data_IF_949567814829
#
_entry.id   IF_949567814829
#
_cell.length_a   1.000
_cell.length_b   1.000
_cell.length_c   1.000
_cell.angle_alpha   90.00
_cell.angle_beta   90.00
_cell.angle_gamma   90.00
#
_symmetry.space_group_name_H-M   'P 1'
#
loop_
_entity.id
_entity.type
_entity.pdbx_description
1 polymer ?
#
# COMPACT_ATOMS: atom_id res chain seq x y z
N UNK A 1 -14.03 4.07 -12.33
CA UNK A 1 -13.18 2.62 -13.54
C UNK A 1 -11.93 2.42 -12.23
N UNK A 2 -11.72 0.92 -11.63
CA UNK A 2 -10.09 1.04 -11.22
C UNK A 2 -9.08 1.20 -12.00
N UNK A 3 -8.09 1.81 -11.58
CA UNK A 3 -6.69 2.25 -12.56
C UNK A 3 -6.01 0.99 -12.37
N UNK A 4 -5.39 0.41 -13.38
CA UNK A 4 -4.63 -0.71 -13.04
C UNK A 4 -3.47 -0.41 -12.87
N UNK A 5 -2.50 -0.78 -12.31
CA UNK A 5 -0.99 -0.09 -11.70
C UNK A 5 0.23 -1.40 -11.95
N UNK A 6 1.51 -1.03 -12.20
CA UNK A 6 2.56 -2.06 -11.89
C UNK A 6 3.05 -1.34 -10.64
N UNK A 7 3.34 -2.29 -9.35
CA UNK A 7 4.21 -1.74 -8.93
C UNK A 7 5.87 -2.53 -8.73
N UNK A 8 6.68 -2.45 -7.96
CA UNK A 8 8.40 -2.29 -7.66
C UNK A 8 8.29 -3.29 -6.54
N UNK A 9 7.33 -2.84 -5.61
CA UNK A 9 7.39 -3.48 -3.85
C UNK A 9 6.05 -3.83 -3.72
N UNK A 10 5.87 -4.20 -2.26
CA UNK A 10 4.34 -4.20 -2.43
C UNK A 10 3.51 -4.35 -0.39
N UNK A 11 5.21 -4.65 0.16
CA UNK A 11 5.51 -4.51 1.56
C UNK A 11 6.09 -3.13 1.60
N UNK A 12 5.57 -3.01 2.92
CA UNK A 12 6.24 -1.21 3.74
C UNK A 12 7.00 -1.78 4.70
N UNK A 13 8.69 -1.61 5.36
CA UNK A 13 8.70 -2.08 6.55
C UNK A 13 8.50 -0.72 7.53
N UNK A 14 7.53 -0.96 8.25
CA UNK A 14 8.03 -0.25 9.55
C UNK A 14 9.60 0.66 10.31
N UNK A 15 9.52 1.51 10.71
CA UNK A 15 10.96 2.45 11.33
C UNK A 15 10.96 1.47 12.88
N UNK A 16 9.65 1.69 13.61
CA UNK A 16 9.32 0.90 14.61
C UNK A 16 8.49 -0.16 14.22
N UNK A 17 8.27 -0.93 15.17
CA UNK A 17 6.83 -2.12 15.39
C UNK A 17 5.64 -1.02 15.95
N UNK A 18 4.56 -1.37 15.02
CA UNK A 18 3.07 -0.59 14.82
C UNK A 18 2.84 -0.95 16.43
N UNK A 19 2.70 -0.28 17.21
CA UNK A 19 1.36 -0.38 18.77
C UNK A 19 0.50 -1.06 18.04
N UNK A 20 -0.29 -0.86 17.69
CA UNK A 20 -1.97 -1.41 17.67
C UNK A 20 -1.85 -2.48 16.81
N UNK A 21 -1.71 -2.47 16.01
CA UNK A 21 -1.11 -4.03 14.88
C UNK A 21 -0.33 -4.85 15.11
N UNK A 22 0.34 -4.59 16.01
CA UNK A 22 1.84 -5.07 16.38
C UNK A 22 2.67 -6.47 15.29
N UNK A 23 2.45 -5.26 14.16
CA UNK A 23 3.25 -5.76 12.75
C UNK A 23 4.53 -4.51 12.28
N UNK A 24 5.14 -5.35 11.68
CA UNK A 24 6.50 -5.26 11.45
C UNK A 24 6.25 -4.09 9.96
N UNK A 25 4.96 -4.72 8.96
CA UNK A 25 5.12 -4.35 7.85
C UNK A 25 3.78 -4.50 7.02
N UNK A 26 3.81 -3.63 6.60
CA UNK A 26 1.87 -2.99 6.01
C UNK A 26 2.12 -3.29 4.44
N UNK A 27 1.08 -4.16 3.95
CA UNK A 27 0.65 -4.56 2.69
C UNK A 27 0.58 -3.20 1.98
N UNK A 28 0.28 -3.17 0.64
CA UNK A 28 -0.19 -2.01 0.23
C UNK A 28 -0.77 -2.28 -1.29
N UNK A 29 -2.05 -2.90 -1.77
CA UNK A 29 -2.28 -3.16 -2.83
C UNK A 29 -2.56 -2.23 -3.59
N UNK A 30 -3.31 -1.32 -2.97
CA UNK A 30 -3.98 -0.15 -3.62
C UNK A 30 -3.54 0.97 -3.60
N UNK A 31 -3.77 2.11 -4.43
CA UNK A 31 -3.68 3.57 -4.20
C UNK A 31 -4.90 4.06 -4.36
N UNK A 32 -5.06 5.49 -3.35
CA UNK A 32 -6.06 6.27 -3.58
C UNK A 32 -7.44 5.73 -2.99
N UNK A 33 -8.78 6.17 -3.05
CA UNK A 33 -9.56 5.91 -2.76
C UNK A 33 -10.87 6.83 -3.38
N UNK A 34 -12.21 5.91 -4.14
CA UNK A 34 -12.99 6.61 -5.17
C UNK A 34 -14.26 6.93 -3.84
N UNK A 35 -14.02 7.22 -2.53
CA UNK A 35 -15.23 7.51 -1.51
C UNK A 35 -14.92 9.12 -1.68
N UNK A 36 -13.42 9.65 -1.31
CA UNK A 36 -13.35 11.07 -1.73
C UNK A 36 -13.60 11.65 -0.07
N UNK A 37 -13.83 10.90 0.94
CA UNK A 37 -14.45 11.33 2.24
C UNK A 37 -13.82 12.36 3.02
N UNK A 38 -14.82 13.41 3.29
CA UNK A 38 -14.31 14.50 3.81
C UNK A 38 -13.21 14.99 5.06
N UNK A 39 -13.30 13.30 5.83
CA UNK A 39 -12.50 13.24 6.68
C UNK A 39 -11.70 12.73 6.69
N UNK A 40 -11.39 12.23 5.64
CA UNK A 40 -9.94 11.44 5.04
C UNK A 40 -8.09 11.99 5.42
N UNK A 41 -7.83 11.27 6.52
CA UNK A 41 -6.23 11.65 6.63
C UNK A 41 -5.19 12.19 5.97
N UNK A 42 -5.53 11.45 4.95
CA UNK A 42 -4.78 11.74 3.64
C UNK A 42 -5.05 13.00 2.82
N UNK A 43 -6.27 13.38 3.21
CA UNK A 43 -6.59 14.64 2.22
C UNK A 43 -5.85 15.96 2.52
N UNK A 44 -5.21 16.27 1.68
CA UNK A 44 -4.16 17.82 1.76
C UNK A 44 -2.94 17.38 2.00
N UNK A 45 -2.39 15.73 2.19
CA UNK A 45 -0.85 15.22 2.07
C UNK A 45 -0.30 15.20 0.98
N UNK A 46 0.64 14.99 1.14
CA UNK A 46 1.42 14.41 0.04
C UNK A 46 1.00 13.22 -0.29
N UNK A 47 0.64 12.26 0.27
CA UNK A 47 -0.40 11.53 -0.44
C UNK A 47 -2.07 11.39 -1.04
N UNK A 48 -2.25 12.45 -0.73
CA UNK A 48 -4.13 12.84 -0.96
C UNK A 48 -3.64 14.21 -1.88
N UNK A 49 -2.44 14.90 -2.77
CA UNK A 49 -3.02 15.99 -3.34
C UNK A 49 -3.54 15.77 -4.79
N UNK A 50 -4.03 14.41 -5.03
CA UNK A 50 -4.04 14.13 -6.20
C UNK A 50 -5.26 13.04 -6.27
N UNK A 51 -6.47 13.14 -5.12
CA UNK A 51 -7.20 12.74 -4.59
C UNK A 51 -8.60 11.94 -5.78
N UNK A 52 -8.30 12.89 -6.99
CA UNK A 52 -9.27 13.27 -7.98
C UNK A 52 -8.91 11.88 -9.08
N UNK A 53 -7.63 11.25 -8.54
CA UNK A 53 -7.60 10.06 -10.08
C UNK A 53 -8.28 8.92 -9.61
N UNK A 54 -9.15 8.97 -8.70
CA UNK A 54 -10.08 7.53 -8.47
C UNK A 54 -8.68 6.42 -7.98
N UNK A 55 -9.75 5.31 -7.25
CA UNK A 55 -8.79 4.35 -7.42
C UNK A 55 -7.86 3.19 -8.24
N UNK A 56 -6.55 3.09 -7.56
CA UNK A 56 -5.80 2.50 -8.36
C UNK A 56 -5.47 1.11 -8.08
N UNK A 57 -5.77 -0.18 -8.38
CA UNK A 57 -4.92 -1.28 -8.20
C UNK A 57 -3.57 -1.88 -8.63
N UNK A 58 -2.81 -2.19 -7.94
CA UNK A 58 -1.45 -3.08 -8.40
C UNK A 58 -1.56 -4.37 -8.72
N UNK A 59 -1.53 -4.80 -9.49
CA UNK A 59 -2.17 -5.94 -10.80
C UNK A 59 -1.57 -6.87 -9.83
N UNK A 60 -0.19 -6.81 -10.43
CA UNK A 60 0.92 -7.48 -9.77
C UNK A 60 1.46 -7.57 -8.39
N UNK A 61 0.56 -7.18 -7.33
CA UNK A 61 0.59 -7.24 -6.26
C UNK A 61 0.57 -8.48 -5.27
N UNK A 62 -0.09 -9.39 -5.87
CA UNK A 62 -0.19 -11.24 -5.30
C UNK A 62 1.68 -11.09 -5.86
N UNK A 63 2.09 -11.69 -6.88
CA UNK A 63 3.30 -11.92 -7.16
C UNK A 63 4.79 -11.48 -6.76
N UNK A 64 4.10 -9.84 -6.90
CA UNK A 64 5.14 -9.28 -5.68
C UNK A 64 5.54 -10.40 -3.89
N UNK A 65 4.31 -9.99 -3.76
CA UNK A 65 3.75 -10.53 -1.79
C UNK A 65 4.75 -11.71 -1.81
N UNK A 66 4.63 -12.72 -3.22
CA UNK A 66 5.14 -14.09 -2.91
C UNK A 66 6.61 -13.87 -2.90
N UNK A 67 7.24 -13.55 -3.61
CA UNK A 67 8.39 -13.14 -4.00
C UNK A 67 9.32 -12.47 -2.52
N UNK A 68 8.46 -11.04 -2.37
CA UNK A 68 8.81 -10.85 -1.34
C UNK A 68 9.25 -11.35 0.10
N UNK A 69 8.15 -12.22 0.51
CA UNK A 69 7.29 -13.14 1.77
C UNK A 69 8.84 -14.21 1.34
N UNK A 70 9.08 -15.01 0.34
CA UNK A 70 10.26 -15.64 -0.01
C UNK A 70 11.20 -15.61 0.43
N UNK A 71 11.94 -14.06 -0.30
CA UNK A 71 13.10 -13.71 -0.03
C UNK A 71 13.73 -13.28 1.80
N UNK A 72 11.96 -12.91 2.41
CA UNK A 72 12.51 -12.71 3.58
C UNK A 72 12.46 -14.05 5.11
N UNK A 73 12.27 -15.04 4.12
CA UNK A 73 11.49 -16.61 4.85
C UNK A 73 13.06 -17.29 4.21
N UNK A 74 13.91 -16.75 3.54
CA UNK A 74 15.32 -17.18 3.33
C UNK A 74 16.14 -16.54 3.96
N UNK A 75 16.09 -15.60 4.95
CA UNK A 75 17.07 -14.52 5.22
C UNK A 75 17.21 -14.62 6.71
N UNK A 76 16.38 -15.91 7.49
CA UNK A 76 16.45 -16.53 8.40
C UNK A 76 17.65 -17.53 8.46
#
# INVERSE_FOLDING_TARGET
>A
MVKEVFAKTILNKHKKRDEWFLDDYSLNPYQLCDFNCIYCYIRGSKYGENMSQGLAAKINAPALLEKELLRRAKRK
#
